data_IF_308274136590
#
_entry.id   IF_308274136590
#
_cell.length_a   1.000
_cell.length_b   1.000
_cell.length_c   1.000
_cell.angle_alpha   90.00
_cell.angle_beta   90.00
_cell.angle_gamma   90.00
#
_symmetry.space_group_name_H-M   'P 1'
#
loop_
_entity.id
_entity.type
_entity.pdbx_description
1 polymer ?
#
# COMPACT_ATOMS: atom_id res chain seq x y z
N UNK A 1 26.02 8.06 8.40
CA UNK A 1 25.13 7.00 8.99
C UNK A 1 25.18 5.88 7.92
N UNK A 2 25.48 4.71 7.92
CA UNK A 2 25.96 3.29 7.49
C UNK A 2 24.51 2.78 6.85
N UNK A 3 23.64 2.94 5.89
CA UNK A 3 22.56 2.28 5.64
C UNK A 3 22.55 0.71 5.73
N UNK A 4 21.79 0.41 6.48
CA UNK A 4 21.74 -1.48 6.43
C UNK A 4 20.55 -1.35 6.13
N UNK A 5 19.87 -2.85 5.39
CA UNK A 5 18.87 -3.21 5.58
C UNK A 5 18.84 -4.79 6.27
N UNK A 6 17.71 -4.39 6.97
CA UNK A 6 17.57 -5.36 8.08
C UNK A 6 16.19 -6.39 7.77
N UNK A 7 16.73 -7.64 8.68
CA UNK A 7 14.72 -8.03 8.72
C UNK A 7 13.44 -7.97 8.93
N UNK A 8 13.36 -6.21 9.46
CA UNK A 8 12.45 -5.41 10.09
C UNK A 8 12.11 -4.98 8.92
N UNK A 9 13.35 -4.80 8.17
CA UNK A 9 12.76 -4.06 7.09
C UNK A 9 12.02 -4.64 5.45
N UNK A 10 12.57 -5.88 5.86
CA UNK A 10 12.19 -7.07 4.84
C UNK A 10 10.60 -7.68 5.25
N UNK A 11 10.24 -8.00 6.52
CA UNK A 11 8.77 -8.31 6.63
C UNK A 11 7.77 -7.19 6.88
N UNK A 12 8.62 -5.65 7.21
CA UNK A 12 7.51 -4.65 7.25
C UNK A 12 6.97 -4.66 5.30
N UNK A 13 8.00 -4.82 4.45
CA UNK A 13 7.73 -4.26 3.33
C UNK A 13 6.66 -5.75 2.89
N UNK A 14 6.76 -6.89 2.99
CA UNK A 14 5.96 -8.06 2.66
C UNK A 14 4.49 -7.43 3.22
N UNK A 15 4.83 -7.36 4.46
CA UNK A 15 3.20 -7.21 5.38
C UNK A 15 2.67 -5.98 4.40
N UNK A 16 3.00 -4.38 4.59
CA UNK A 16 2.40 -3.53 3.50
C UNK A 16 2.48 -3.82 2.18
N UNK A 17 2.59 -4.60 1.97
CA UNK A 17 2.61 -5.31 0.19
C UNK A 17 1.30 -6.01 0.09
N UNK A 18 1.50 -7.21 0.89
CA UNK A 18 0.50 -8.22 0.94
C UNK A 18 -1.00 -7.15 1.31
N UNK A 19 -1.10 -6.49 2.04
CA UNK A 19 -2.11 -5.53 3.14
C UNK A 19 -2.54 -4.73 1.80
N UNK A 20 -1.97 -4.10 0.86
CA UNK A 20 -2.01 -3.12 -0.26
C UNK A 20 -2.68 -4.20 -1.35
N UNK A 21 -2.07 -5.28 -1.51
CA UNK A 21 -2.43 -6.18 -2.57
C UNK A 21 -4.09 -6.46 -2.31
N UNK A 22 -4.62 -7.18 -1.14
CA UNK A 22 -5.59 -7.32 -0.69
C UNK A 22 -7.01 -6.19 -0.51
N UNK A 23 -6.57 -4.85 0.04
CA UNK A 23 -7.11 -3.72 -0.45
C UNK A 23 -7.29 -3.27 -1.73
N UNK A 24 -6.42 -3.68 -2.52
CA UNK A 24 -6.29 -2.70 -4.20
C UNK A 24 -7.14 -3.78 -5.00
N UNK A 25 -7.52 -5.11 -4.40
CA UNK A 25 -8.57 -6.17 -4.95
C UNK A 25 -10.10 -5.58 -5.50
N UNK A 26 -10.32 -4.67 -4.35
CA UNK A 26 -12.15 -4.71 -4.53
C UNK A 26 -12.50 -3.09 -5.39
N UNK A 27 -10.87 -2.45 -5.67
CA UNK A 27 -10.86 -0.84 -5.88
C UNK A 27 -10.73 -1.43 -7.78
N UNK A 28 -9.90 -2.37 -8.02
CA UNK A 28 -9.45 -3.15 -9.20
C UNK A 28 -11.05 -3.10 -9.93
N UNK A 29 -11.65 -4.07 -8.87
CA UNK A 29 -13.49 -4.87 -9.44
C UNK A 29 -14.07 -3.14 -9.90
N UNK A 30 -14.57 -2.49 -8.83
CA UNK A 30 -14.66 -0.91 -8.95
C UNK A 30 -14.31 -0.65 -10.01
N UNK A 31 -13.14 -0.80 -10.76
CA UNK A 31 -12.60 0.17 -11.77
C UNK A 31 -12.95 -0.77 -13.46
N UNK A 32 -13.40 -1.45 -12.81
CA UNK A 32 -14.05 -2.56 -13.96
C UNK A 32 -12.40 -3.18 -15.02
N UNK A 33 -10.94 -3.38 -14.15
CA UNK A 33 -10.37 -4.17 -14.67
C UNK A 33 -10.42 -5.42 -14.73
N UNK A 34 -10.85 -5.97 -13.98
CA UNK A 34 -11.36 -7.68 -13.94
C UNK A 34 -12.17 -7.99 -15.19
N UNK A 35 -13.24 -6.72 -15.56
CA UNK A 35 -13.77 -7.24 -17.13
C UNK A 35 -13.15 -6.65 -18.01
N UNK A 36 -12.28 -5.80 -17.83
CA UNK A 36 -10.96 -5.32 -19.20
C UNK A 36 -10.17 -6.96 -19.87
N UNK A 37 -9.76 -7.62 -18.53
CA UNK A 37 -8.91 -8.57 -18.68
C UNK A 37 -9.68 -9.37 -18.99
N UNK A 38 -10.67 -10.07 -18.75
CA UNK A 38 -11.88 -10.85 -19.36
C UNK A 38 -12.03 -10.76 -20.39
N UNK A 39 -12.07 -9.52 -21.53
CA UNK A 39 -12.41 -9.26 -22.64
C UNK A 39 -10.84 -9.70 -23.51
N UNK A 40 -9.91 -9.73 -22.72
CA UNK A 40 -8.53 -10.07 -23.27
C UNK A 40 -8.27 -12.08 -23.17
N UNK A 41 -9.05 -12.29 -22.30
CA UNK A 41 -8.84 -13.39 -22.28
C UNK A 41 -8.09 -14.30 -20.90
N UNK A 42 -7.73 -13.19 -19.82
CA UNK A 42 -7.46 -13.44 -18.73
C UNK A 42 -8.18 -13.66 -17.36
N UNK A 43 -8.43 -14.81 -17.07
CA UNK A 43 -9.51 -15.41 -15.95
C UNK A 43 -9.24 -14.05 -14.75
N UNK A 44 -10.31 -13.70 -13.90
CA UNK A 44 -10.19 -12.83 -12.76
C UNK A 44 -9.30 -13.65 -11.57
N UNK A 45 -9.67 -14.78 -11.58
CA UNK A 45 -8.61 -15.55 -10.45
C UNK A 45 -7.38 -15.58 -10.49
N UNK A 46 -6.95 -16.25 -11.89
CA UNK A 46 -5.56 -16.36 -12.11
C UNK A 46 -4.83 -15.02 -12.05
N UNK A 47 -5.25 -13.84 -12.18
CA UNK A 47 -4.66 -12.79 -12.00
C UNK A 47 -5.02 -11.87 -10.87
N UNK A 48 -5.91 -12.53 -10.00
CA UNK A 48 -6.10 -12.06 -8.45
C UNK A 48 -4.84 -12.96 -7.42
N UNK A 49 -4.63 -14.29 -8.21
CA UNK A 49 -3.52 -14.85 -7.16
C UNK A 49 -2.22 -14.26 -7.50
N UNK A 50 -1.72 -13.92 -8.84
CA UNK A 50 -0.76 -13.27 -9.64
C UNK A 50 -0.49 -11.79 -8.77
N UNK A 51 -1.38 -10.93 -8.62
CA UNK A 51 -1.28 -9.63 -8.14
C UNK A 51 -1.34 -9.86 -6.74
N UNK A 52 -1.49 -10.81 -5.54
CA UNK A 52 -1.70 -10.59 -4.17
C UNK A 52 0.23 -11.45 -4.25
N UNK A 53 0.74 -12.40 -4.88
CA UNK A 53 2.32 -12.38 -5.08
C UNK A 53 2.88 -11.10 -5.65
N UNK A 54 2.53 -10.39 -6.52
CA UNK A 54 3.26 -9.88 -7.75
C UNK A 54 3.92 -8.34 -6.28
N UNK A 55 2.74 -7.91 -5.83
CA UNK A 55 2.29 -6.44 -5.29
C UNK A 55 3.57 -6.54 -3.82
N UNK A 56 3.42 -7.86 -3.23
CA UNK A 56 4.55 -8.06 -2.25
C UNK A 56 6.38 -7.88 -2.32
N UNK A 57 6.05 -8.53 -3.55
CA UNK A 57 7.37 -8.57 -4.35
C UNK A 57 7.81 -7.50 -5.26
N UNK A 58 7.06 -6.38 -5.32
CA UNK A 58 7.11 -5.48 -5.67
C UNK A 58 7.41 -4.55 -4.65
N UNK A 59 6.86 -4.65 -3.25
CA UNK A 59 7.54 -3.64 -2.39
C UNK A 59 8.88 -3.84 -2.00
N UNK A 60 8.71 -5.33 -1.48
CA UNK A 60 10.72 -5.47 -1.33
C UNK A 60 11.19 -4.80 -2.60
N UNK A 61 11.50 -5.47 -4.11
CA UNK A 61 11.62 -5.19 -5.14
C UNK A 61 12.13 -3.67 -5.06
N UNK A 62 11.25 -2.94 -5.01
CA UNK A 62 10.93 -1.37 -5.25
C UNK A 62 12.34 -0.84 -3.16
N UNK A 63 12.07 -1.42 -2.13
CA UNK A 63 12.89 -1.15 -1.21
C UNK A 63 14.46 -1.35 -1.61
N UNK A 64 14.89 -2.75 -2.50
CA UNK A 64 15.86 -2.93 -3.08
C UNK A 64 16.52 -2.10 -3.85
N UNK A 65 15.90 -1.06 -4.52
CA UNK A 65 16.08 0.06 -5.40
C UNK A 65 16.20 0.71 -5.28
N UNK A 66 15.66 1.04 -3.61
CA UNK A 66 15.92 2.51 -3.15
C UNK A 66 17.34 2.52 -2.24
N UNK A 67 17.49 0.99 -1.70
CA UNK A 67 18.30 0.82 -0.74
C UNK A 67 20.13 0.50 -1.51
N UNK A 68 20.05 0.42 -3.29
CA UNK A 68 20.89 -0.03 -3.96
C UNK A 68 21.23 1.66 -4.19
N UNK A 69 20.44 2.56 -4.30
CA UNK A 69 20.37 4.15 -4.87
C UNK A 69 20.45 4.84 -3.88
N UNK A 70 20.27 4.12 -2.03
CA UNK A 70 21.17 5.31 -1.57
C UNK A 70 22.30 5.42 -1.02
N UNK A 71 23.02 3.77 -0.99
CA UNK A 71 24.21 3.35 -1.26
C UNK A 71 24.91 3.78 -2.05
N UNK A 72 24.45 3.59 -3.63
CA UNK A 72 25.41 4.46 -5.13
C UNK A 72 25.82 5.67 -4.54
N UNK A 73 24.29 6.49 -4.07
CA UNK A 73 24.47 8.25 -4.20
C UNK A 73 25.14 8.85 -3.14
N UNK A 74 25.55 7.69 -1.54
CA UNK A 74 26.15 8.17 -0.35
C UNK A 74 25.07 8.97 0.55
N UNK A 75 23.67 8.76 0.33
CA UNK A 75 22.36 9.50 0.70
C UNK A 75 21.70 8.55 1.30
N UNK A 76 20.73 8.62 2.50
CA UNK A 76 20.34 8.05 3.66
C UNK A 76 19.05 8.30 2.62
N UNK A 77 18.63 9.70 2.36
CA UNK A 77 16.98 10.07 2.42
C UNK A 77 16.50 9.15 1.44
N UNK A 78 17.48 8.44 0.10
CA UNK A 78 16.84 7.66 -0.48
C UNK A 78 16.28 6.47 -0.27
N UNK A 79 16.50 6.05 0.96
CA UNK A 79 16.29 4.77 1.84
C UNK A 79 14.99 4.57 2.70
N UNK A 80 15.33 5.82 3.09
CA UNK A 80 14.01 6.59 3.61
C UNK A 80 12.70 6.96 2.92
N UNK A 81 12.86 7.53 1.90
CA UNK A 81 12.04 7.86 1.03
C UNK A 81 11.43 6.65 0.20
N UNK A 82 12.19 5.03 0.22
CA UNK A 82 11.92 4.31 -0.30
C UNK A 82 10.57 3.52 0.87
N UNK A 83 10.85 3.54 2.25
CA UNK A 83 9.86 3.60 2.96
C UNK A 83 8.72 3.82 3.10
N UNK A 84 8.96 5.24 2.92
CA UNK A 84 8.21 6.15 2.44
C UNK A 84 7.15 6.04 1.51
N UNK A 85 7.86 5.51 0.38
CA UNK A 85 6.68 5.16 -0.56
C UNK A 85 6.09 3.53 -0.69
N UNK A 86 6.29 3.03 0.32
CA UNK A 86 5.82 1.57 0.39
C UNK A 86 4.84 2.04 1.55
N UNK A 87 5.07 2.81 2.65
CA UNK A 87 4.03 3.42 3.15
C UNK A 87 3.00 3.79 2.88
N UNK A 88 3.15 4.68 1.84
CA UNK A 88 2.48 5.78 0.86
C UNK A 88 1.26 5.40 0.15
N UNK A 89 1.64 4.03 -0.81
CA UNK A 89 1.37 2.57 -1.63
C UNK A 89 0.18 2.09 -0.70
N UNK A 90 0.59 1.75 0.81
CA UNK A 90 -0.26 1.21 2.27
C UNK A 90 -1.50 2.03 2.06
N UNK A 91 -1.57 3.15 2.40
CA UNK A 91 -1.98 4.52 2.90
C UNK A 91 -3.08 4.48 1.71
N UNK A 92 -2.91 4.93 0.41
CA UNK A 92 -3.62 4.69 -0.17
C UNK A 92 -4.78 3.93 -0.19
N UNK A 93 -4.12 2.57 -0.36
CA UNK A 93 -5.65 1.36 -0.22
C UNK A 93 -6.15 1.53 1.31
N UNK A 94 -5.52 1.45 1.85
CA UNK A 94 -6.22 1.43 3.26
C UNK A 94 -7.36 2.35 3.56
N UNK A 95 -7.03 3.78 2.98
CA UNK A 95 -8.38 4.74 2.91
C UNK A 95 -9.20 4.55 1.74
N UNK A 96 -8.67 4.11 1.01
CA UNK A 96 -9.73 3.58 0.18
C UNK A 96 -10.42 2.24 0.01
N UNK A 97 -9.96 1.13 1.27
CA UNK A 97 -10.47 0.31 1.35
C UNK A 97 -11.39 0.55 2.94
N UNK A 98 -11.15 1.45 3.82
CA UNK A 98 -11.60 1.85 5.29
C UNK A 98 -13.33 2.62 4.80
N UNK A 99 -12.98 3.72 3.43
CA UNK A 99 -13.96 4.69 3.13
C UNK A 99 -15.28 3.54 2.07
N UNK A 100 -14.65 2.55 1.59
CA UNK A 100 -15.37 1.05 0.54
C UNK A 100 -15.99 0.51 1.74
N UNK A 101 -15.52 -0.14 2.59
CA UNK A 101 -15.98 -0.63 3.53
C UNK A 101 -17.57 0.09 4.64
N UNK A 102 -17.35 1.61 4.64
CA UNK A 102 -18.40 2.13 5.67
C UNK A 102 -19.41 2.18 4.32
N UNK A 103 -19.56 2.43 2.94
CA UNK A 103 -20.48 2.67 2.21
C UNK A 103 -20.86 1.16 1.87
N UNK A 104 -19.95 -0.23 1.96
CA UNK A 104 -20.59 -1.14 1.60
C UNK A 104 -21.68 -1.79 3.00
N UNK A 105 -21.17 -1.58 4.25
CA UNK A 105 -22.14 -1.50 5.33
C UNK A 105 -23.37 -1.24 5.68
N UNK A 106 -23.53 0.33 4.90
CA UNK A 106 -24.60 1.29 4.86
C UNK A 106 -25.49 1.09 4.32
N UNK A 107 -24.64 0.98 3.09
CA UNK A 107 -25.39 0.98 1.55
C UNK A 107 -25.67 2.45 1.17
N UNK A 108 -24.90 3.63 2.08
CA UNK A 108 -25.02 4.80 2.10
C UNK A 108 -24.03 5.24 0.86
N UNK A 109 -24.05 5.49 -0.65
CA UNK A 109 -23.05 6.21 -1.34
C UNK A 109 -23.58 7.16 -1.98
N UNK A 110 -24.03 8.21 -1.49
CA UNK A 110 -24.45 9.91 -1.42
C UNK A 110 -24.81 10.38 -0.42
N UNK A 111 -24.64 12.30 -0.12
CA UNK A 111 -24.62 12.75 0.51
C UNK A 111 -23.93 13.29 2.11
N UNK A 112 -23.86 14.06 2.75
CA UNK A 112 -22.96 14.40 4.07
C UNK A 112 -22.47 13.16 4.86
N UNK A 113 -23.25 11.83 5.16
CA UNK A 113 -23.10 10.86 5.72
C UNK A 113 -21.45 10.14 5.04
N UNK A 114 -21.90 10.64 3.33
CA UNK A 114 -20.73 9.69 2.63
C UNK A 114 -19.24 10.45 3.61
N UNK A 115 -19.67 11.90 3.24
CA UNK A 115 -18.03 12.80 3.59
C UNK A 115 -17.62 12.36 5.07
N UNK A 116 -18.44 12.01 6.20
CA UNK A 116 -18.25 11.36 7.06
C UNK A 116 -17.30 10.04 7.14
N UNK A 117 -17.47 9.06 5.92
CA UNK A 117 -16.80 8.18 5.64
C UNK A 117 -15.56 8.41 5.13
N UNK A 118 -15.35 9.00 4.40
CA UNK A 118 -14.21 9.81 4.15
C UNK A 118 -13.47 10.57 5.46
N UNK A 119 -13.56 11.64 5.72
CA UNK A 119 -13.07 11.66 7.27
C UNK A 119 -12.56 10.76 7.89
N UNK A 120 -13.57 9.55 8.29
CA UNK A 120 -13.29 8.51 9.32
C UNK A 120 -12.23 7.71 8.65
N UNK A 121 -12.27 7.35 7.36
CA UNK A 121 -11.07 6.25 6.89
C UNK A 121 -9.70 7.49 6.57
N UNK A 122 -9.84 8.94 6.50
CA UNK A 122 -8.77 9.86 6.48
C UNK A 122 -8.20 9.29 7.58
N UNK A 123 -8.91 9.95 8.79
CA UNK A 123 -8.38 10.01 9.83
C UNK A 123 -7.20 8.60 10.21
N UNK A 124 -7.71 7.32 10.32
CA UNK A 124 -7.16 6.31 10.62
C UNK A 124 -5.79 5.92 9.65
N UNK A 125 -6.29 6.44 8.47
CA UNK A 125 -5.11 6.14 7.46
C UNK A 125 -3.82 7.08 7.85
N UNK A 126 -3.83 8.56 8.23
CA UNK A 126 -2.82 9.11 8.69
C UNK A 126 -2.33 8.83 9.98
N UNK A 127 -3.15 8.05 11.17
CA UNK A 127 -2.75 7.60 12.22
C UNK A 127 -1.93 6.45 11.42
N UNK A 128 -2.54 5.43 10.79
CA UNK A 128 -1.65 4.58 10.20
C UNK A 128 0.19 4.94 9.95
N UNK A 129 -0.18 6.47 8.94
CA UNK A 129 0.92 6.59 8.35
C UNK A 129 1.70 7.13 9.32
N UNK A 130 1.51 7.48 10.31
CA UNK A 130 2.30 8.61 11.33
C UNK A 130 3.04 6.91 12.40
N UNK A 131 2.40 6.35 12.65
CA UNK A 131 3.09 5.11 13.12
C UNK A 131 4.11 4.38 12.28
N UNK A 132 3.69 3.94 11.43
CA UNK A 132 4.79 3.30 10.35
C UNK A 132 5.88 4.44 10.37
N UNK A 133 5.84 5.48 10.15
CA UNK A 133 6.70 6.53 9.84
C UNK A 133 7.45 6.62 10.43
N UNK A 134 7.55 7.14 11.94
CA UNK A 134 7.63 6.92 13.21
C UNK A 134 8.48 5.77 13.77
N UNK A 135 7.76 4.58 13.48
CA UNK A 135 8.68 3.67 13.92
C UNK A 135 9.48 3.02 13.14
N UNK A 136 9.32 2.96 11.34
CA UNK A 136 10.11 1.87 10.80
C UNK A 136 10.70 3.11 9.90
N UNK A 137 10.32 4.05 8.89
CA UNK A 137 11.13 5.00 8.39
C UNK A 137 11.81 6.00 8.23
N UNK A 138 11.41 6.64 9.31
CA UNK A 138 12.45 7.47 10.40
C UNK A 138 12.93 7.13 11.65
N UNK A 139 12.82 5.93 12.32
CA UNK A 139 13.30 5.68 13.11
C UNK A 139 15.08 5.78 13.35
N UNK A 140 14.91 7.06 14.39
CA UNK A 140 16.67 6.74 14.37
C UNK A 140 17.12 5.67 14.91
N UNK A 141 18.45 5.73 13.92
CA UNK A 141 19.49 4.47 14.62
C UNK A 141 20.39 5.10 14.92
#
# INVERSE_FOLDING_TARGET
>A
METKFTKKDFWLAILAGEASAWLSLPILKNLKIFDILAERGINATSFSIFWIIFIPIGAISALNFFYFLAKYKNRVGFWELGKYGVIGVLNTFLNAGVYNFFIFITNISSGFTLDLFFVIAFFITVTNSFLWNKFWAFEEK
#
